data_IF_867739840842
#
_entry.id   IF_867739840842
#
_cell.length_a   1.000
_cell.length_b   1.000
_cell.length_c   1.000
_cell.angle_alpha   90.00
_cell.angle_beta   90.00
_cell.angle_gamma   90.00
#
_symmetry.space_group_name_H-M   'P 1'
#
loop_
_entity.id
_entity.type
_entity.pdbx_description
1 polymer ?
#
# COMPACT_ATOMS: atom_id res chain seq x y z
N UNK A 1 15.03 -17.70 15.32
CA UNK A 1 15.01 -16.31 15.51
C UNK A 1 13.62 -16.70 16.38
N UNK A 2 13.74 -16.65 17.94
CA UNK A 2 12.32 -16.51 18.71
C UNK A 2 11.34 -15.45 18.23
N UNK A 3 10.03 -15.31 18.54
CA UNK A 3 9.03 -14.28 18.36
C UNK A 3 9.57 -12.75 19.11
N UNK A 4 10.01 -13.04 20.21
CA UNK A 4 10.40 -11.64 20.72
C UNK A 4 11.62 -10.59 19.91
N UNK A 5 12.82 -12.18 19.52
CA UNK A 5 13.77 -11.86 18.75
C UNK A 5 13.15 -10.99 17.66
N UNK A 6 12.11 -11.54 17.07
CA UNK A 6 11.61 -10.62 15.79
C UNK A 6 11.12 -9.46 16.17
N UNK A 7 10.31 -9.32 17.15
CA UNK A 7 9.57 -8.29 17.56
C UNK A 7 10.63 -6.98 18.04
N UNK A 8 11.77 -7.47 18.74
CA UNK A 8 12.72 -6.63 19.42
C UNK A 8 13.50 -5.85 18.44
N UNK A 9 14.09 -6.94 17.12
CA UNK A 9 14.57 -5.76 15.96
C UNK A 9 14.02 -5.29 15.30
N UNK A 10 12.87 -5.56 15.04
CA UNK A 10 11.90 -5.31 14.23
C UNK A 10 10.79 -4.01 14.43
N UNK A 11 10.23 -4.20 15.39
CA UNK A 11 9.17 -3.38 16.38
C UNK A 11 9.20 -1.96 16.00
N UNK A 12 10.39 -1.34 16.33
CA UNK A 12 10.64 0.60 16.27
C UNK A 12 10.78 0.88 15.27
N UNK A 13 11.09 0.23 14.27
CA UNK A 13 11.00 0.79 12.78
C UNK A 13 9.46 1.21 11.86
N UNK A 14 8.96 -0.61 12.31
CA UNK A 14 7.43 -0.70 11.94
C UNK A 14 6.34 0.18 12.51
N UNK A 15 6.96 0.68 13.78
CA UNK A 15 6.08 1.89 14.78
C UNK A 15 6.22 3.06 14.11
N UNK A 16 7.57 3.29 13.29
CA UNK A 16 7.52 4.56 12.65
C UNK A 16 6.99 4.79 11.53
N UNK A 17 6.82 3.58 10.98
CA UNK A 17 6.15 3.31 9.93
C UNK A 17 4.78 3.26 9.59
N UNK A 18 3.88 2.87 10.67
CA UNK A 18 2.51 2.86 11.30
C UNK A 18 2.28 4.79 11.66
N UNK A 19 3.22 5.34 11.82
CA UNK A 19 2.90 6.73 12.16
C UNK A 19 3.01 7.38 11.25
N UNK A 20 3.95 7.47 10.55
CA UNK A 20 3.92 8.28 9.34
C UNK A 20 2.57 8.12 8.12
N UNK A 21 2.12 6.51 8.00
CA UNK A 21 1.22 6.60 7.12
C UNK A 21 -0.39 7.06 7.62
N UNK A 22 -0.34 7.15 8.92
CA UNK A 22 -1.13 8.18 9.95
C UNK A 22 -1.48 9.33 9.62
N UNK A 23 -0.16 9.80 9.92
CA UNK A 23 0.48 11.75 9.53
C UNK A 23 0.22 11.63 8.03
N UNK A 24 0.56 10.89 7.12
CA UNK A 24 -0.13 11.20 5.84
C UNK A 24 -1.52 11.22 5.61
N UNK A 25 -2.18 10.42 6.01
CA UNK A 25 -3.89 10.39 5.94
C UNK A 25 -4.16 11.78 6.49
N UNK A 26 -3.46 11.92 7.85
CA UNK A 26 -4.28 13.13 8.70
C UNK A 26 -4.28 14.68 8.03
N UNK A 27 -3.06 14.50 6.54
CA UNK A 27 -2.71 16.18 5.60
C UNK A 27 -3.67 15.66 4.71
N UNK A 28 -4.11 14.07 4.31
CA UNK A 28 -5.19 13.99 2.98
C UNK A 28 -6.88 14.89 3.29
N UNK A 29 -6.82 14.15 5.06
CA UNK A 29 -8.44 14.52 5.27
C UNK A 29 -8.40 16.45 5.88
N UNK A 30 -7.51 16.88 5.57
CA UNK A 30 -7.44 18.30 5.76
C UNK A 30 -7.68 19.02 4.89
N UNK A 31 -7.39 18.58 3.84
CA UNK A 31 -7.81 19.02 2.34
C UNK A 31 -9.18 19.03 2.40
N UNK A 32 -10.18 19.74 2.12
CA UNK A 32 -11.14 20.48 2.04
C UNK A 32 -11.97 19.67 -0.01
N UNK A 33 -10.84 19.75 -0.35
CA UNK A 33 -11.01 19.90 -1.90
C UNK A 33 -10.02 18.45 -2.43
N UNK A 34 -11.23 17.96 -3.53
CA UNK A 34 -10.09 16.62 -4.21
C UNK A 34 -10.93 15.43 -4.85
N UNK A 35 -10.75 14.58 -5.85
CA UNK A 35 -11.46 13.39 -5.99
C UNK A 35 -10.71 12.54 -5.48
N UNK A 36 -10.92 11.37 -4.96
CA UNK A 36 -10.57 10.45 -4.28
C UNK A 36 -9.47 9.62 -5.40
N UNK A 37 -8.04 9.83 -4.39
CA UNK A 37 -7.08 9.25 -5.37
C UNK A 37 -6.32 7.74 -5.18
N UNK A 38 -6.86 6.91 -6.44
CA UNK A 38 -6.95 5.49 -6.35
C UNK A 38 -5.90 4.70 -5.57
N UNK A 39 -4.68 5.91 -5.03
CA UNK A 39 -3.47 5.44 -4.46
C UNK A 39 -3.91 5.73 -3.34
N UNK A 40 -4.38 6.41 -2.65
CA UNK A 40 -5.34 6.42 -1.32
C UNK A 40 -5.83 4.63 -1.24
N UNK A 41 -6.80 5.11 -1.78
CA UNK A 41 -7.99 3.56 -1.68
C UNK A 41 -6.74 2.07 -1.98
N UNK A 42 -5.78 2.36 -2.53
CA UNK A 42 -5.21 1.22 -2.63
C UNK A 42 -4.33 0.84 -1.15
N UNK A 43 -3.82 2.21 -0.88
CA UNK A 43 -3.02 1.98 0.79
C UNK A 43 -4.33 1.21 1.57
N UNK A 44 -5.54 2.02 1.88
CA UNK A 44 -6.36 1.64 2.87
C UNK A 44 -7.03 0.25 2.96
N UNK A 45 -6.75 -0.37 1.04
CA UNK A 45 -7.26 -1.64 1.00
C UNK A 45 -6.09 -2.94 1.46
N UNK A 46 -4.85 -2.14 1.55
CA UNK A 46 -3.49 -2.60 2.01
C UNK A 46 -3.41 -2.97 3.48
N UNK A 47 -3.97 -1.62 3.97
CA UNK A 47 -4.34 -1.96 5.66
C UNK A 47 -5.45 -3.17 6.05
N UNK A 48 -5.97 -3.10 5.54
CA UNK A 48 -7.21 -3.93 5.89
C UNK A 48 -6.46 -5.09 5.54
N UNK A 49 -5.83 -5.50 4.42
CA UNK A 49 -5.39 -7.08 4.37
C UNK A 49 -4.58 -7.14 5.43
N UNK A 50 -3.47 -6.54 6.03
CA UNK A 50 -2.76 -6.16 6.83
C UNK A 50 -3.73 -7.39 8.09
N UNK A 51 -4.35 -7.09 8.66
CA UNK A 51 -5.58 -7.28 9.33
C UNK A 51 -5.80 -8.51 9.33
N UNK A 52 -5.96 -8.89 8.31
CA UNK A 52 -6.60 -10.44 8.04
C UNK A 52 -6.56 -11.47 8.59
N UNK A 53 -5.19 -11.80 9.21
CA UNK A 53 -4.45 -12.92 9.75
C UNK A 53 -4.11 -14.37 9.19
N UNK A 54 -4.61 -13.79 7.66
CA UNK A 54 -4.21 -14.63 6.89
C UNK A 54 -2.90 -15.29 6.59
N UNK A 55 -2.05 -16.03 6.30
CA UNK A 55 -0.90 -16.72 6.03
C UNK A 55 -0.37 -16.06 4.39
N UNK A 56 0.60 -15.37 4.67
CA UNK A 56 1.38 -14.80 3.48
C UNK A 56 0.67 -13.01 2.70
N UNK A 57 0.56 -12.19 4.22
CA UNK A 57 0.14 -11.39 4.02
C UNK A 57 0.51 -10.29 2.73
N UNK A 58 2.22 -10.17 3.02
CA UNK A 58 3.17 -9.75 2.22
C UNK A 58 2.63 -9.83 0.67
N UNK A 59 2.82 -11.16 0.32
CA UNK A 59 2.13 -11.67 -1.18
C UNK A 59 0.75 -10.85 -1.56
N UNK A 60 -0.09 -10.78 -0.78
CA UNK A 60 -1.58 -10.84 -0.90
C UNK A 60 -1.76 -8.88 -1.27
N UNK A 61 -0.72 -8.33 -0.26
CA UNK A 61 -0.28 -6.80 -0.29
C UNK A 61 0.36 -6.49 -1.66
N UNK A 62 1.38 -7.32 -2.49
CA UNK A 62 1.95 -6.63 -3.59
C UNK A 62 0.87 -7.10 -4.18
N UNK A 63 0.44 -8.44 -4.38
CA UNK A 63 -0.83 -8.60 -5.43
C UNK A 63 -1.55 -7.27 -5.46
N UNK A 64 -2.10 -6.33 -4.65
CA UNK A 64 -3.26 -5.50 -4.51
C UNK A 64 -2.76 -4.15 -5.22
N UNK A 65 -0.81 -3.69 -5.53
CA UNK A 65 -0.22 -2.95 -5.87
C UNK A 65 0.03 -3.43 -6.97
N UNK A 66 -0.18 -4.22 -7.37
CA UNK A 66 0.32 -4.58 -9.49
C UNK A 66 -0.53 -4.97 -9.72
N UNK A 67 -0.15 -4.30 -11.24
CA UNK A 67 -0.90 -4.87 -12.28
C UNK A 67 -0.71 -6.32 -12.70
N UNK A 68 -1.88 -6.87 -12.89
CA UNK A 68 -2.23 -8.27 -12.84
C UNK A 68 -2.31 -8.65 -14.44
N UNK A 69 -2.06 -7.70 -15.43
CA UNK A 69 -2.51 -7.50 -16.81
C UNK A 69 -1.15 -8.95 -17.38
N UNK A 70 -1.61 -9.74 -18.31
CA UNK A 70 -0.59 -10.64 -18.71
C UNK A 70 -0.32 -9.72 -20.43
N UNK A 71 -1.16 -9.22 -21.06
CA UNK A 71 -1.04 -9.00 -22.10
C UNK A 71 -0.08 -7.28 -22.25
N UNK A 72 0.91 -7.21 -22.87
CA UNK A 72 2.13 -6.50 -22.80
C UNK A 72 1.05 -4.87 -23.70
N UNK A 73 0.97 -3.85 -22.98
CA UNK A 73 0.65 -2.52 -23.93
C UNK A 73 1.21 -2.19 -24.93
N UNK A 74 0.48 -2.07 -25.67
CA UNK A 74 1.07 -1.74 -27.25
C UNK A 74 2.19 -0.36 -26.98
N UNK A 75 2.54 -0.08 -26.05
CA UNK A 75 3.26 1.39 -26.02
C UNK A 75 3.57 2.08 -24.57
N UNK A 76 4.31 1.86 -23.81
CA UNK A 76 4.85 2.33 -23.02
C UNK A 76 4.38 3.60 -22.33
N UNK A 77 3.08 4.35 -21.64
CA UNK A 77 3.00 5.62 -21.18
C UNK A 77 4.04 6.41 -20.41
N UNK A 78 4.39 7.54 -20.58
CA UNK A 78 5.45 8.21 -20.06
C UNK A 78 5.55 8.91 -18.43
N UNK A 79 4.58 7.65 -18.37
CA UNK A 79 4.20 7.65 -16.26
C UNK A 79 4.90 6.10 -16.06
N UNK A 80 5.97 6.73 -15.26
CA UNK A 80 6.17 5.80 -14.60
C UNK A 80 5.53 5.31 -13.24
N UNK A 81 5.87 4.09 -12.78
CA UNK A 81 5.18 3.42 -11.87
C UNK A 81 4.64 3.98 -10.32
N UNK A 82 3.29 4.12 -11.14
CA UNK A 82 2.64 5.06 -9.48
C UNK A 82 2.42 4.40 -8.47
N UNK A 83 2.87 3.13 -8.52
CA UNK A 83 2.99 2.22 -7.17
C UNK A 83 1.79 1.95 -6.76
N UNK A 84 0.53 1.58 -7.60
CA UNK A 84 -0.81 1.09 -7.36
C UNK A 84 -1.15 1.27 -8.80
N UNK A 85 -2.37 0.25 -8.85
CA UNK A 85 -3.08 -0.06 -10.23
C UNK A 85 -4.26 0.62 -10.34
N UNK A 86 -4.14 1.70 -11.02
CA UNK A 86 -5.10 3.25 -11.63
C UNK A 86 -5.99 2.17 -12.04
N UNK A 87 -7.37 3.21 -11.74
CA UNK A 87 -8.63 2.07 -12.33
C UNK A 87 -8.57 2.25 -13.89
N UNK A 88 -9.18 1.72 -14.53
CA UNK A 88 -9.46 1.07 -16.11
C UNK A 88 -10.36 2.31 -16.62
N UNK A 89 -9.60 3.09 -17.71
CA UNK A 89 -10.00 4.44 -18.20
C UNK A 89 -11.54 4.46 -18.57
#
# INVERSE_FOLDING_TARGET
MTKEAIVDRYFLEHRAKVLDIAAFLDRVDRTADGVSDFRIEALLSCIKELQSGKEGRTQRILNLLSDQTTEPIEFAGMKGASGAVPPVS
#
